data_IF_134211572295
#
_entry.id   IF_134211572295
#
_cell.length_a   1.000
_cell.length_b   1.000
_cell.length_c   1.000
_cell.angle_alpha   90.00
_cell.angle_beta   90.00
_cell.angle_gamma   90.00
#
_symmetry.space_group_name_H-M   'P 1'
#
loop_
_entity.id
_entity.type
_entity.pdbx_description
1 polymer ?
2 water ?
#
# COMPACT_ATOMS: atom_id res chain seq x y z
N UNK A 2 -2.49 19.54 -0.47
CA UNK A 2 -2.00 18.14 -0.22
C UNK A 2 -0.79 18.18 0.70
N UNK A 3 -0.52 17.03 1.35
CA UNK A 3 0.47 16.99 2.41
C UNK A 3 1.10 15.61 2.51
N UNK A 4 2.33 15.61 3.00
CA UNK A 4 3.08 14.38 3.26
C UNK A 4 3.34 14.27 4.77
N UNK A 5 3.87 13.11 5.18
CA UNK A 5 4.27 12.91 6.58
C UNK A 5 5.73 12.45 6.58
N UNK A 6 6.56 13.16 7.35
CA UNK A 6 7.97 12.81 7.55
C UNK A 6 8.14 12.23 8.94
N UNK A 7 8.96 11.21 9.09
CA UNK A 7 9.17 10.62 10.42
C UNK A 7 10.65 10.69 10.79
N UNK A 8 10.93 11.21 11.99
CA UNK A 8 12.30 11.33 12.48
C UNK A 8 12.39 10.47 13.71
N UNK A 9 13.25 9.46 13.65
CA UNK A 9 13.39 8.48 14.73
C UNK A 9 14.58 8.85 15.63
N UNK A 10 14.30 9.61 16.68
CA UNK A 10 15.30 9.86 17.72
C UNK A 10 15.04 9.05 18.98
N UNK A 11 14.40 7.90 18.79
CA UNK A 11 13.92 7.10 19.91
C UNK A 11 14.52 5.70 19.90
N UNK A 12 15.32 5.41 18.88
CA UNK A 12 15.92 4.09 18.69
C UNK A 12 14.84 3.06 18.38
N UNK A 13 13.80 3.49 17.68
CA UNK A 13 12.69 2.60 17.41
C UNK A 13 12.98 1.66 16.24
N UNK A 14 13.81 2.11 15.30
CA UNK A 14 14.16 1.32 14.12
C UNK A 14 12.96 0.81 13.34
N UNK A 15 12.96 -0.49 13.03
CA UNK A 15 11.91 -1.08 12.20
C UNK A 15 10.57 -1.19 12.93
N UNK A 16 10.54 -0.84 14.21
CA UNK A 16 9.27 -0.76 14.95
C UNK A 16 8.41 0.40 14.48
N UNK A 17 9.05 1.38 13.86
CA UNK A 17 8.39 2.63 13.46
C UNK A 17 8.26 2.68 11.94
N UNK A 18 7.03 2.90 11.46
CA UNK A 18 6.81 3.02 10.02
C UNK A 18 5.57 3.84 9.66
N UNK A 19 5.62 4.43 8.48
CA UNK A 19 4.47 5.14 7.91
C UNK A 19 3.82 4.29 6.81
N UNK A 20 2.49 4.19 6.85
CA UNK A 20 1.66 3.56 5.79
C UNK A 20 0.46 4.44 5.41
N UNK A 21 0.22 4.64 4.09
CA UNK A 21 1.15 4.38 2.99
C UNK A 21 2.21 5.50 3.00
N UNK A 22 3.45 5.14 2.64
CA UNK A 22 4.57 6.10 2.65
C UNK A 22 4.82 6.71 1.28
N UNK A 23 5.55 7.82 1.25
CA UNK A 23 6.03 8.40 -0.02
C UNK A 23 5.09 9.33 -0.76
N UNK A 24 3.91 9.61 -0.21
CA UNK A 24 2.91 10.41 -0.93
C UNK A 24 2.68 11.80 -0.36
N UNK A 25 2.35 12.75 -1.26
CA UNK A 25 1.81 14.04 -0.87
C UNK A 25 0.39 14.09 -1.42
N UNK A 26 -0.58 14.01 -0.53
CA UNK A 26 -1.94 13.67 -0.92
C UNK A 26 -2.97 14.21 0.07
N UNK A 27 -4.24 13.88 -0.17
CA UNK A 27 -5.34 14.14 0.78
C UNK A 27 -5.68 12.93 1.67
N UNK A 28 -5.22 11.73 1.27
CA UNK A 28 -5.68 10.46 1.87
C UNK A 28 -5.13 10.31 3.29
N UNK A 29 -5.81 9.53 4.14
CA UNK A 29 -5.24 9.28 5.48
C UNK A 29 -3.86 8.61 5.44
N UNK A 30 -3.03 8.98 6.41
CA UNK A 30 -1.72 8.37 6.62
C UNK A 30 -1.61 7.89 8.06
N UNK A 31 -0.89 6.80 8.26
CA UNK A 31 -0.88 6.12 9.57
C UNK A 31 0.55 5.93 9.97
N UNK A 32 0.92 6.51 11.11
CA UNK A 32 2.25 6.26 11.67
C UNK A 32 2.12 5.20 12.75
N UNK A 33 2.81 4.09 12.54
CA UNK A 33 2.67 2.91 13.39
C UNK A 33 3.94 2.67 14.19
N UNK A 34 3.77 2.29 15.46
CA UNK A 34 4.90 1.92 16.32
C UNK A 34 4.47 0.67 17.05
N UNK A 35 5.25 -0.40 16.88
CA UNK A 35 4.89 -1.70 17.43
C UNK A 35 4.60 -1.59 18.92
N UNK A 36 3.42 -2.06 19.33
CA UNK A 36 3.02 -2.09 20.73
C UNK A 36 2.08 -0.95 21.06
N UNK A 37 1.95 0.02 20.16
CA UNK A 37 1.13 1.19 20.40
C UNK A 37 0.04 1.36 19.36
N UNK A 38 -0.96 2.19 19.70
CA UNK A 38 -2.02 2.57 18.77
C UNK A 38 -1.46 3.43 17.63
N UNK A 39 -1.88 3.17 16.36
CA UNK A 39 -1.46 4.04 15.27
C UNK A 39 -1.89 5.48 15.49
N UNK A 40 -1.06 6.41 15.03
CA UNK A 40 -1.42 7.81 14.94
C UNK A 40 -1.95 8.03 13.52
N UNK A 41 -3.19 8.51 13.39
CA UNK A 41 -3.80 8.75 12.08
C UNK A 41 -3.74 10.24 11.71
N UNK A 42 -3.30 10.51 10.49
CA UNK A 42 -3.30 11.86 9.93
C UNK A 42 -4.34 11.86 8.82
N UNK A 43 -5.25 12.83 8.84
CA UNK A 43 -6.32 12.84 7.82
C UNK A 43 -6.98 14.21 7.74
N UNK A 44 -7.85 14.35 6.75
CA UNK A 44 -8.58 15.60 6.54
C UNK A 44 -9.97 15.62 7.20
N UNK A 45 -10.10 14.98 8.36
CA UNK A 45 -11.38 15.03 9.11
C UNK A 45 -11.60 16.44 9.67
N UNK A 46 -12.74 17.05 9.30
CA UNK A 46 -13.02 18.43 9.67
C UNK A 46 -13.78 18.63 10.96
N UNK A 47 -14.19 19.89 11.23
CA UNK A 47 -13.94 21.06 10.37
C UNK A 47 -12.55 21.66 10.59
N UNK A 48 -12.18 22.62 9.76
CA UNK A 48 -10.92 23.34 9.95
C UNK A 48 -11.07 24.28 11.16
N UNK A 49 -10.20 24.08 12.16
CA UNK A 49 -10.11 24.99 13.31
C UNK A 49 -8.87 25.89 13.26
N UNK A 50 -7.84 25.45 12.53
CA UNK A 50 -6.59 26.22 12.40
C UNK A 50 -6.77 27.46 11.51
N UNK A 51 -5.89 28.45 11.68
CA UNK A 51 -5.98 29.69 10.92
C UNK A 51 -5.40 29.60 9.50
N UNK A 52 -4.51 28.65 9.26
CA UNK A 52 -3.91 28.46 7.94
C UNK A 52 -4.95 28.02 6.90
N UNK A 53 -4.60 28.17 5.62
CA UNK A 53 -5.48 27.78 4.49
C UNK A 53 -5.90 26.32 4.57
N UNK A 54 -4.93 25.46 4.91
CA UNK A 54 -5.12 24.00 4.85
C UNK A 54 -4.79 23.35 6.19
N UNK A 55 -5.31 22.14 6.39
CA UNK A 55 -5.19 21.49 7.68
C UNK A 55 -4.95 19.97 7.57
N UNK A 56 -4.41 19.43 8.65
CA UNK A 56 -4.24 17.99 8.84
C UNK A 56 -4.68 17.70 10.29
N UNK A 57 -5.67 16.82 10.43
CA UNK A 57 -6.17 16.40 11.74
C UNK A 57 -5.42 15.14 12.20
N UNK A 58 -5.08 15.12 13.48
CA UNK A 58 -4.30 14.01 14.04
C UNK A 58 -5.14 13.30 15.09
N UNK A 59 -5.28 11.98 14.91
CA UNK A 59 -5.88 11.13 15.92
C UNK A 59 -4.83 10.25 16.59
N UNK A 60 -4.84 10.26 17.92
CA UNK A 60 -3.96 9.37 18.70
C UNK A 60 -4.80 8.15 19.09
N UNK A 61 -4.64 7.06 18.34
CA UNK A 61 -5.58 5.94 18.47
C UNK A 61 -6.96 6.46 18.11
N UNK A 62 -7.93 6.25 19.01
CA UNK A 62 -9.33 6.63 18.81
C UNK A 62 -9.52 8.15 18.83
N UNK A 63 -8.70 8.82 19.60
CA UNK A 63 -9.00 10.18 20.05
C UNK A 63 -8.36 11.30 19.23
N UNK A 64 -9.15 12.34 19.00
CA UNK A 64 -8.61 13.49 18.31
C UNK A 64 -7.58 14.17 19.21
N UNK A 65 -6.35 14.24 18.71
CA UNK A 65 -5.23 14.81 19.46
C UNK A 65 -5.17 16.33 19.25
N UNK A 66 -5.09 16.75 17.99
CA UNK A 66 -5.03 18.18 17.61
C UNK A 66 -5.09 18.32 16.10
N UNK A 67 -5.12 19.56 15.62
CA UNK A 67 -5.11 19.80 14.19
C UNK A 67 -3.92 20.69 13.87
N UNK A 68 -3.30 20.41 12.73
CA UNK A 68 -2.15 21.15 12.21
C UNK A 68 -2.60 21.97 11.00
N UNK A 69 -1.94 23.10 10.78
CA UNK A 69 -2.20 23.94 9.60
C UNK A 69 -0.99 24.04 8.71
N UNK A 70 -1.24 24.31 7.44
CA UNK A 70 -0.15 24.51 6.48
C UNK A 70 -0.57 25.39 5.30
N UNK A 71 0.44 25.96 4.67
CA UNK A 71 0.30 26.66 3.41
C UNK A 71 1.13 25.90 2.39
N UNK A 72 0.81 26.06 1.11
CA UNK A 72 1.55 25.39 0.04
C UNK A 72 1.41 23.88 0.14
N UNK A 73 2.46 23.14 -0.22
CA UNK A 73 2.50 21.70 -0.04
C UNK A 73 2.93 21.38 1.38
N UNK A 74 2.02 20.81 2.17
CA UNK A 74 2.27 20.53 3.59
C UNK A 74 3.19 19.35 3.86
N UNK A 75 4.01 19.48 4.92
CA UNK A 75 4.85 18.38 5.40
C UNK A 75 4.67 18.32 6.91
N UNK A 76 3.97 17.30 7.38
CA UNK A 76 3.84 17.10 8.82
C UNK A 76 5.00 16.18 9.25
N UNK A 77 5.88 16.70 10.10
CA UNK A 77 7.03 15.93 10.55
C UNK A 77 6.77 15.46 11.98
N UNK A 78 6.82 14.14 12.19
CA UNK A 78 6.68 13.56 13.53
C UNK A 78 8.04 13.10 14.01
N UNK A 79 8.50 13.69 15.11
CA UNK A 79 9.80 13.35 15.70
C UNK A 79 9.60 12.53 16.97
N UNK A 80 10.20 11.35 16.98
CA UNK A 80 10.06 10.41 18.07
C UNK A 80 11.22 10.44 19.03
N UNK A 81 10.94 10.52 20.33
CA UNK A 81 12.00 10.34 21.34
C UNK A 81 11.54 9.29 22.36
N UNK A 82 12.50 8.78 23.11
CA UNK A 82 12.26 7.69 24.06
C UNK A 82 11.16 8.05 25.05
N UNK A 83 10.43 7.02 25.49
CA UNK A 83 9.27 7.25 26.38
C UNK A 83 7.97 7.51 25.64
N UNK A 84 7.93 7.19 24.34
CA UNK A 84 6.71 7.34 23.55
C UNK A 84 6.36 8.80 23.26
N UNK A 85 7.38 9.66 23.27
CA UNK A 85 7.17 11.08 23.02
C UNK A 85 7.19 11.37 21.53
N UNK A 86 6.20 12.13 21.08
CA UNK A 86 6.11 12.49 19.67
C UNK A 86 5.87 13.98 19.57
N UNK A 87 6.70 14.67 18.81
CA UNK A 87 6.48 16.07 18.48
C UNK A 87 6.13 16.17 17.01
N UNK A 88 4.99 16.79 16.71
CA UNK A 88 4.50 16.91 15.32
C UNK A 88 4.40 18.38 14.90
N UNK A 89 5.03 18.70 13.78
CA UNK A 89 5.08 20.08 13.32
C UNK A 89 4.94 20.16 11.81
N UNK A 90 4.35 21.25 11.33
CA UNK A 90 4.29 21.53 9.88
C UNK A 90 5.14 22.76 9.50
N UNK A 91 5.67 23.45 10.51
CA UNK A 91 6.33 24.74 10.26
C UNK A 91 5.37 25.91 10.30
N UNK A 92 4.09 25.64 10.56
CA UNK A 92 3.08 26.68 10.75
C UNK A 92 2.43 26.52 12.10
N UNK A 93 2.46 27.59 12.89
CA UNK A 93 2.00 27.53 14.26
C UNK A 93 3.02 26.74 15.07
N UNK A 94 2.68 26.39 16.28
CA UNK A 94 3.63 25.68 17.13
C UNK A 94 3.57 24.17 16.92
N UNK A 95 4.70 23.51 17.14
CA UNK A 95 4.75 22.05 17.20
C UNK A 95 3.85 21.60 18.34
N UNK A 96 3.27 20.41 18.20
CA UNK A 96 2.37 19.88 19.22
C UNK A 96 2.83 18.50 19.65
N UNK A 97 2.71 18.22 20.95
CA UNK A 97 3.19 16.99 21.52
C UNK A 97 2.04 16.01 21.80
N UNK A 98 2.32 14.72 21.62
CA UNK A 98 1.47 13.67 22.19
C UNK A 98 2.37 12.53 22.70
N UNK A 99 1.75 11.63 23.43
CA UNK A 99 2.43 10.42 23.86
C UNK A 99 1.68 9.21 23.36
N UNK A 100 2.46 8.28 22.81
CA UNK A 100 1.95 7.01 22.29
C UNK A 100 1.12 6.29 23.34
N UNK A 101 0.06 5.63 22.90
CA UNK A 101 -0.82 4.88 23.80
C UNK A 101 -0.56 3.40 23.64
N UNK A 102 -0.16 2.75 24.73
CA UNK A 102 0.11 1.31 24.69
C UNK A 102 -1.17 0.56 24.38
N UNK A 103 -1.08 -0.44 23.51
CA UNK A 103 -2.19 -1.37 23.32
C UNK A 103 -2.19 -2.39 24.46
N UNK A 104 -3.31 -2.46 25.17
CA UNK A 104 -3.40 -3.29 26.36
C UNK A 104 -4.08 -4.62 26.06
N UNK B 2 3.95 -18.19 13.74
CA UNK B 2 3.90 -17.14 12.67
C UNK B 2 2.50 -17.11 12.09
N UNK B 3 2.12 -15.98 11.49
CA UNK B 3 0.74 -15.81 11.03
C UNK B 3 0.64 -14.73 9.99
N UNK B 4 -0.35 -14.83 9.12
CA UNK B 4 -0.63 -13.81 8.14
C UNK B 4 -2.01 -13.21 8.42
N UNK B 5 -2.30 -12.10 7.75
CA UNK B 5 -3.65 -11.50 7.77
C UNK B 5 -4.07 -11.40 6.32
N UNK B 6 -5.33 -11.74 6.05
CA UNK B 6 -5.94 -11.59 4.75
C UNK B 6 -7.21 -10.80 4.96
N UNK B 7 -7.53 -9.95 3.99
CA UNK B 7 -8.75 -9.16 4.08
C UNK B 7 -9.69 -9.50 2.93
N UNK B 8 -11.00 -9.41 3.21
CA UNK B 8 -12.00 -9.80 2.21
C UNK B 8 -13.04 -8.69 2.17
N UNK B 9 -13.13 -8.03 1.03
CA UNK B 9 -14.03 -6.88 0.86
C UNK B 9 -15.41 -7.35 0.35
N UNK B 10 -16.37 -7.50 1.26
CA UNK B 10 -17.76 -7.68 0.84
C UNK B 10 -18.58 -6.44 1.22
N UNK B 11 -17.94 -5.26 1.21
CA UNK B 11 -18.58 -4.02 1.62
C UNK B 11 -18.40 -2.90 0.60
N UNK B 12 -18.01 -3.26 -0.63
CA UNK B 12 -17.68 -2.28 -1.68
C UNK B 12 -16.75 -1.15 -1.26
N UNK B 13 -15.80 -1.44 -0.38
CA UNK B 13 -14.86 -0.42 0.10
C UNK B 13 -13.83 -0.03 -0.94
N UNK B 14 -13.46 -1.01 -1.78
CA UNK B 14 -12.49 -0.80 -2.86
C UNK B 14 -11.18 -0.24 -2.35
N UNK B 15 -10.73 0.85 -2.95
CA UNK B 15 -9.45 1.46 -2.61
C UNK B 15 -9.40 2.09 -1.21
N UNK B 16 -10.54 2.11 -0.51
CA UNK B 16 -10.63 2.64 0.85
C UNK B 16 -10.25 1.65 1.92
N UNK B 17 -10.02 0.40 1.51
CA UNK B 17 -9.58 -0.68 2.40
C UNK B 17 -8.14 -1.06 2.11
N UNK B 18 -7.30 -1.16 3.15
CA UNK B 18 -5.89 -1.48 2.93
C UNK B 18 -5.33 -2.36 4.05
N UNK B 19 -4.28 -3.12 3.73
CA UNK B 19 -3.59 -3.96 4.72
C UNK B 19 -2.11 -3.65 4.64
N UNK B 20 -1.49 -3.51 5.81
CA UNK B 20 -0.07 -3.21 5.94
C UNK B 20 0.59 -4.12 6.98
N UNK B 21 1.88 -4.45 6.76
CA UNK B 21 2.69 -4.13 5.57
C UNK B 21 2.41 -4.99 4.33
N UNK B 22 1.83 -6.17 4.53
CA UNK B 22 1.64 -7.17 3.45
C UNK B 22 0.73 -8.28 3.92
N UNK B 23 0.39 -9.19 2.99
CA UNK B 23 -0.38 -10.37 3.35
C UNK B 23 0.47 -11.57 3.71
N UNK B 24 1.77 -11.37 3.96
CA UNK B 24 2.69 -12.49 4.22
C UNK B 24 2.74 -12.90 5.69
N UNK B 25 3.34 -14.06 5.97
CA UNK B 25 3.37 -14.56 7.34
C UNK B 25 4.58 -14.06 8.14
N UNK B 26 4.33 -13.66 9.38
CA UNK B 26 5.39 -13.29 10.31
C UNK B 26 4.85 -13.11 11.71
N UNK B 27 5.59 -12.43 12.58
CA UNK B 27 5.11 -12.23 13.94
C UNK B 27 4.91 -10.76 14.25
N UNK B 28 5.14 -9.88 13.27
CA UNK B 28 5.06 -8.42 13.51
C UNK B 28 3.61 -7.96 13.46
N UNK B 29 3.31 -6.75 13.99
CA UNK B 29 1.95 -6.25 13.86
C UNK B 29 1.51 -6.06 12.42
N UNK B 30 0.23 -6.33 12.20
CA UNK B 30 -0.44 -6.01 10.94
C UNK B 30 -1.51 -4.97 11.21
N UNK B 31 -1.78 -4.13 10.20
CA UNK B 31 -2.71 -3.02 10.35
C UNK B 31 -3.68 -3.01 9.17
N UNK B 32 -4.98 -2.90 9.46
CA UNK B 32 -5.98 -2.80 8.41
C UNK B 32 -6.67 -1.44 8.55
N UNK B 33 -6.75 -0.71 7.45
CA UNK B 33 -7.24 0.67 7.48
C UNK B 33 -8.44 0.80 6.58
N UNK B 34 -9.40 1.62 7.02
CA UNK B 34 -10.58 1.94 6.25
C UNK B 34 -10.77 3.45 6.36
N UNK B 35 -10.73 4.13 5.23
CA UNK B 35 -10.83 5.61 5.18
C UNK B 35 -11.95 6.14 6.06
N UNK B 36 -11.55 6.96 7.04
CA UNK B 36 -12.45 7.67 7.94
C UNK B 36 -12.72 6.98 9.27
N UNK B 37 -12.15 5.79 9.46
CA UNK B 37 -12.35 4.97 10.67
C UNK B 37 -11.05 4.72 11.40
N UNK B 38 -11.12 4.36 12.68
CA UNK B 38 -9.91 3.94 13.42
C UNK B 38 -9.35 2.64 12.82
N UNK B 39 -8.03 2.56 12.63
CA UNK B 39 -7.41 1.35 12.06
C UNK B 39 -7.50 0.16 13.03
N UNK B 40 -7.47 -1.04 12.47
CA UNK B 40 -7.50 -2.26 13.25
C UNK B 40 -6.07 -2.77 13.33
N UNK B 41 -5.60 -3.11 14.53
CA UNK B 41 -4.27 -3.65 14.70
C UNK B 41 -4.38 -5.12 15.07
N UNK B 42 -3.53 -5.92 14.43
CA UNK B 42 -3.38 -7.34 14.75
C UNK B 42 -1.96 -7.52 15.32
N UNK B 43 -1.83 -8.06 16.53
CA UNK B 43 -0.47 -8.22 17.07
C UNK B 43 -0.41 -9.20 18.22
N UNK B 44 0.80 -9.48 18.67
CA UNK B 44 1.01 -10.44 19.77
C UNK B 44 1.04 -9.75 21.15
N UNK B 45 0.06 -8.89 21.42
CA UNK B 45 -0.06 -8.28 22.75
C UNK B 45 -0.69 -9.31 23.69
N UNK B 46 0.04 -9.70 24.73
CA UNK B 46 -0.44 -10.70 25.67
C UNK B 46 -1.17 -10.11 26.87
N UNK B 47 -1.51 -10.96 27.86
CA UNK B 47 -1.21 -12.39 27.89
C UNK B 47 -2.14 -13.19 26.97
N UNK B 48 -1.81 -14.47 26.79
CA UNK B 48 -2.64 -15.36 26.01
C UNK B 48 -3.85 -15.72 26.85
N UNK B 49 -5.03 -15.43 26.31
CA UNK B 49 -6.28 -15.78 26.97
C UNK B 49 -6.95 -16.97 26.26
N UNK B 50 -6.66 -17.15 24.96
CA UNK B 50 -7.25 -18.25 24.19
C UNK B 50 -6.61 -19.57 24.56
N UNK B 51 -7.29 -20.66 24.21
CA UNK B 51 -6.87 -22.02 24.60
C UNK B 51 -5.80 -22.62 23.66
N UNK B 52 -5.75 -22.12 22.42
CA UNK B 52 -4.75 -22.57 21.44
C UNK B 52 -3.34 -22.26 21.89
N UNK B 53 -2.37 -22.88 21.22
CA UNK B 53 -0.97 -22.68 21.53
C UNK B 53 -0.56 -21.24 21.25
N UNK B 54 -1.14 -20.64 20.20
CA UNK B 54 -0.70 -19.34 19.70
C UNK B 54 -1.88 -18.40 19.54
N UNK B 55 -1.57 -17.10 19.61
CA UNK B 55 -2.64 -16.11 19.60
C UNK B 55 -2.32 -14.91 18.75
N UNK B 56 -3.37 -14.22 18.33
CA UNK B 56 -3.28 -12.94 17.66
C UNK B 56 -4.31 -12.04 18.34
N UNK B 57 -3.82 -10.97 18.96
CA UNK B 57 -4.71 -9.98 19.60
C UNK B 57 -5.17 -8.92 18.60
N UNK B 58 -6.44 -8.56 18.67
CA UNK B 58 -7.00 -7.55 17.77
C UNK B 58 -7.44 -6.31 18.56
N UNK B 59 -6.96 -5.14 18.12
CA UNK B 59 -7.36 -3.86 18.70
C UNK B 59 -8.17 -3.07 17.67
N UNK B 60 -9.31 -2.57 18.11
CA UNK B 60 -10.16 -1.71 17.29
C UNK B 60 -9.81 -0.29 17.72
N UNK B 61 -9.02 0.41 16.90
CA UNK B 61 -8.38 1.66 17.37
C UNK B 61 -7.49 1.34 18.57
N UNK B 62 -7.68 2.04 19.69
CA UNK B 62 -6.83 1.80 20.86
C UNK B 62 -7.45 0.78 21.85
N UNK B 63 -8.65 0.30 21.55
CA UNK B 63 -9.38 -0.64 22.44
C UNK B 63 -9.11 -2.11 22.07
N UNK B 64 -8.89 -2.97 23.08
CA UNK B 64 -8.78 -4.41 22.83
C UNK B 64 -10.13 -4.97 22.39
N UNK B 65 -10.20 -5.56 21.21
CA UNK B 65 -11.48 -6.08 20.73
C UNK B 65 -11.65 -7.50 21.21
N UNK B 66 -10.66 -8.34 20.90
CA UNK B 66 -10.67 -9.76 21.26
C UNK B 66 -9.34 -10.39 20.88
N UNK B 67 -9.20 -11.69 21.14
CA UNK B 67 -7.99 -12.41 20.81
C UNK B 67 -8.35 -13.66 20.02
N UNK B 68 -7.57 -13.95 18.99
CA UNK B 68 -7.79 -15.13 18.15
C UNK B 68 -6.74 -16.17 18.48
N UNK B 69 -7.12 -17.44 18.38
CA UNK B 69 -6.18 -18.53 18.56
C UNK B 69 -5.89 -19.24 17.26
N UNK B 70 -4.71 -19.84 17.17
CA UNK B 70 -4.39 -20.66 16.02
C UNK B 70 -3.40 -21.75 16.39
N UNK B 71 -3.34 -22.77 15.53
CA UNK B 71 -2.33 -23.81 15.60
C UNK B 71 -1.63 -23.84 14.23
N UNK B 72 -0.39 -24.33 14.20
CA UNK B 72 0.35 -24.38 12.94
C UNK B 72 0.69 -22.98 12.46
N UNK B 73 0.58 -22.74 11.16
CA UNK B 73 0.83 -21.41 10.60
C UNK B 73 -0.51 -20.70 10.59
N UNK B 74 -0.59 -19.57 11.29
CA UNK B 74 -1.87 -18.87 11.48
C UNK B 74 -2.29 -18.02 10.29
N UNK B 75 -3.60 -17.95 10.06
CA UNK B 75 -4.15 -17.04 9.04
C UNK B 75 -5.40 -16.40 9.64
N UNK B 76 -5.33 -15.09 9.89
CA UNK B 76 -6.47 -14.35 10.42
C UNK B 76 -7.13 -13.65 9.26
N UNK B 77 -8.37 -14.03 8.95
CA UNK B 77 -9.07 -13.45 7.78
C UNK B 77 -10.17 -12.52 8.27
N UNK B 78 -10.11 -11.26 7.84
CA UNK B 78 -11.09 -10.26 8.22
C UNK B 78 -12.01 -9.97 7.03
N UNK B 79 -13.31 -10.25 7.22
CA UNK B 79 -14.31 -10.06 6.16
C UNK B 79 -15.19 -8.86 6.50
N UNK B 80 -15.26 -7.92 5.54
CA UNK B 80 -15.93 -6.63 5.72
C UNK B 80 -17.28 -6.62 5.04
N UNK B 81 -18.33 -6.23 5.77
CA UNK B 81 -19.68 -6.07 5.20
C UNK B 81 -20.26 -4.69 5.57
N UNK B 82 -21.44 -4.38 5.04
CA UNK B 82 -22.08 -3.08 5.27
C UNK B 82 -22.14 -2.68 6.75
N UNK B 83 -22.09 -1.37 6.96
CA UNK B 83 -22.16 -0.80 8.33
C UNK B 83 -20.83 -0.88 9.07
N UNK B 84 -19.73 -1.05 8.34
CA UNK B 84 -18.43 -1.23 8.99
C UNK B 84 -18.37 -2.47 9.88
N UNK B 85 -19.07 -3.53 9.46
CA UNK B 85 -19.09 -4.77 10.20
C UNK B 85 -17.94 -5.67 9.76
N UNK B 86 -17.20 -6.21 10.73
CA UNK B 86 -16.03 -7.02 10.43
C UNK B 86 -16.08 -8.34 11.19
N UNK B 87 -16.01 -9.44 10.43
CA UNK B 87 -15.95 -10.77 11.02
C UNK B 87 -14.53 -11.29 10.82
N UNK B 88 -13.91 -11.68 11.93
CA UNK B 88 -12.53 -12.13 11.93
C UNK B 88 -12.41 -13.56 12.46
N UNK B 89 -11.71 -14.41 11.70
CA UNK B 89 -11.57 -15.83 12.02
C UNK B 89 -10.18 -16.34 11.63
N UNK B 90 -9.69 -17.28 12.44
CA UNK B 90 -8.49 -18.05 12.13
C UNK B 90 -8.85 -19.51 11.74
N UNK B 91 -10.13 -19.84 11.83
CA UNK B 91 -10.58 -21.22 11.63
C UNK B 91 -10.44 -22.10 12.88
N UNK B 92 -9.91 -21.52 13.96
CA UNK B 92 -9.81 -22.18 15.28
C UNK B 92 -10.65 -21.39 16.24
N UNK B 93 -11.53 -22.09 16.97
CA UNK B 93 -12.53 -21.42 17.77
C UNK B 93 -13.50 -20.66 16.90
N UNK B 94 -14.37 -19.87 17.51
CA UNK B 94 -15.42 -19.19 16.77
C UNK B 94 -14.91 -17.89 16.16
N UNK B 95 -15.51 -17.47 15.05
CA UNK B 95 -15.24 -16.17 14.44
C UNK B 95 -15.70 -15.08 15.40
N UNK B 96 -15.01 -13.95 15.42
CA UNK B 96 -15.38 -12.84 16.28
C UNK B 96 -15.69 -11.60 15.44
N UNK B 97 -16.45 -10.68 16.03
CA UNK B 97 -17.00 -9.52 15.30
C UNK B 97 -16.61 -8.23 15.98
N UNK B 98 -16.29 -7.23 15.15
CA UNK B 98 -16.18 -5.86 15.63
C UNK B 98 -16.86 -4.94 14.64
N UNK B 99 -17.13 -3.70 15.08
CA UNK B 99 -17.70 -2.69 14.23
C UNK B 99 -16.73 -1.52 14.17
N UNK B 100 -16.40 -1.10 12.96
CA UNK B 100 -15.53 0.05 12.75
C UNK B 100 -16.06 1.31 13.42
N UNK B 101 -15.14 2.10 13.97
CA UNK B 101 -15.46 3.36 14.65
C UNK B 101 -14.98 4.56 13.84
N UNK B 102 -15.89 5.49 13.58
CA UNK B 102 -15.52 6.73 12.89
C UNK B 102 -14.56 7.54 13.73
N UNK B 103 -13.57 8.12 13.08
CA UNK B 103 -12.69 9.08 13.75
C UNK B 103 -13.43 10.43 13.81
N UNK B 104 -13.59 10.96 15.01
CA UNK B 104 -14.40 12.18 15.24
C UNK B 104 -13.59 13.45 15.10
N UNK C 2 21.95 4.76 -3.84
CA UNK C 2 20.53 4.44 -3.42
C UNK C 2 19.62 5.63 -3.63
N UNK C 3 18.31 5.38 -3.76
CA UNK C 3 17.38 6.41 -4.12
C UNK C 3 15.97 6.05 -3.62
N UNK C 4 15.16 7.09 -3.44
CA UNK C 4 13.77 6.91 -3.06
C UNK C 4 12.87 7.50 -4.15
N UNK C 5 11.60 7.13 -4.10
CA UNK C 5 10.60 7.73 -4.95
C UNK C 5 9.59 8.41 -4.04
N UNK C 6 9.22 9.63 -4.42
CA UNK C 6 8.14 10.40 -3.77
C UNK C 6 7.08 10.67 -4.83
N UNK C 7 5.81 10.59 -4.45
CA UNK C 7 4.73 10.94 -5.39
C UNK C 7 3.95 12.15 -4.86
N UNK C 8 3.48 13.01 -5.77
CA UNK C 8 2.77 14.23 -5.40
C UNK C 8 1.47 14.29 -6.20
N UNK C 9 0.35 14.29 -5.48
CA UNK C 9 -0.97 14.18 -6.13
C UNK C 9 -1.56 15.57 -6.35
N UNK C 10 -1.26 16.18 -7.48
CA UNK C 10 -1.95 17.42 -7.84
C UNK C 10 -3.02 17.19 -8.90
N UNK C 11 -3.65 16.01 -8.85
CA UNK C 11 -4.63 15.58 -9.85
C UNK C 11 -5.94 15.07 -9.27
N UNK C 12 -6.09 15.14 -7.95
CA UNK C 12 -7.26 14.62 -7.27
C UNK C 12 -7.41 13.11 -7.43
N UNK C 13 -6.29 12.41 -7.60
CA UNK C 13 -6.34 10.94 -7.75
C UNK C 13 -6.75 10.23 -6.43
N UNK C 14 -6.35 10.83 -5.32
CA UNK C 14 -6.61 10.27 -3.99
C UNK C 14 -6.15 8.83 -3.89
N UNK C 15 -7.07 7.95 -3.47
CA UNK C 15 -6.71 6.54 -3.19
C UNK C 15 -6.41 5.74 -4.47
N UNK C 16 -6.66 6.32 -5.64
CA UNK C 16 -6.35 5.66 -6.91
C UNK C 16 -4.87 5.73 -7.31
N UNK C 17 -4.06 6.46 -6.54
CA UNK C 17 -2.63 6.58 -6.80
C UNK C 17 -1.84 5.90 -5.68
N UNK C 18 -0.83 5.10 -6.02
CA UNK C 18 -0.08 4.36 -5.01
C UNK C 18 1.38 4.19 -5.42
N UNK C 19 2.23 3.95 -4.43
CA UNK C 19 3.66 3.71 -4.61
C UNK C 19 4.03 2.43 -3.92
N UNK C 20 4.79 1.57 -4.61
CA UNK C 20 5.25 0.31 -4.03
C UNK C 20 6.75 0.10 -4.26
N UNK C 21 7.42 -0.59 -3.32
CA UNK C 21 6.86 -1.14 -2.09
C UNK C 21 6.70 -0.13 -0.97
N UNK C 22 7.42 0.99 -1.07
CA UNK C 22 7.45 2.03 -0.01
C UNK C 22 8.17 3.28 -0.54
N UNK C 23 8.14 4.35 0.25
CA UNK C 23 8.92 5.54 0.00
C UNK C 23 10.37 5.48 0.44
N UNK C 24 10.81 4.32 0.93
CA UNK C 24 12.15 4.17 1.49
C UNK C 24 13.23 4.16 0.41
N UNK C 25 14.46 4.45 0.85
CA UNK C 25 15.62 4.46 -0.04
C UNK C 25 16.11 3.04 -0.31
N UNK C 26 16.41 2.72 -1.58
CA UNK C 26 16.84 1.37 -2.00
C UNK C 26 17.54 1.42 -3.37
N UNK C 27 17.90 0.23 -3.87
CA UNK C 27 18.34 0.07 -5.27
C UNK C 27 17.30 -0.64 -6.15
N UNK C 28 16.28 -1.24 -5.50
CA UNK C 28 15.29 -2.09 -6.18
C UNK C 28 14.27 -1.29 -6.99
N UNK C 29 13.57 -1.94 -7.94
CA UNK C 29 12.52 -1.21 -8.67
C UNK C 29 11.44 -0.66 -7.73
N UNK C 30 10.94 0.52 -8.07
CA UNK C 30 9.75 1.08 -7.44
C UNK C 30 8.66 1.17 -8.49
N UNK C 31 7.41 1.07 -8.07
CA UNK C 31 6.27 1.08 -8.99
C UNK C 31 5.23 2.09 -8.52
N UNK C 32 4.76 2.92 -9.45
CA UNK C 32 3.69 3.85 -9.14
C UNK C 32 2.50 3.48 -10.01
N UNK C 33 1.36 3.25 -9.34
CA UNK C 33 0.17 2.75 -10.00
C UNK C 33 -0.92 3.80 -9.95
N UNK C 34 -1.67 3.87 -11.05
CA UNK C 34 -2.86 4.73 -11.12
C UNK C 34 -4.00 3.90 -11.72
N UNK C 35 -5.10 3.75 -10.98
CA UNK C 35 -6.21 2.88 -11.38
C UNK C 35 -6.62 3.12 -12.84
N UNK C 36 -6.54 2.06 -13.64
CA UNK C 36 -7.01 2.09 -15.05
C UNK C 36 -5.91 2.34 -16.05
N UNK C 37 -4.72 2.68 -15.54
CA UNK C 37 -3.55 3.00 -16.35
C UNK C 37 -2.40 2.00 -16.20
N UNK C 38 -1.50 1.99 -17.16
CA UNK C 38 -0.29 1.16 -17.01
C UNK C 38 0.59 1.75 -15.91
N UNK C 39 1.18 0.87 -15.07
CA UNK C 39 2.06 1.33 -13.99
C UNK C 39 3.36 1.95 -14.53
N UNK C 40 3.94 2.83 -13.73
CA UNK C 40 5.23 3.44 -14.03
C UNK C 40 6.27 2.69 -13.22
N UNK C 41 7.32 2.21 -13.88
CA UNK C 41 8.42 1.50 -13.22
C UNK C 41 9.65 2.43 -13.13
N UNK C 42 10.25 2.47 -11.95
CA UNK C 42 11.47 3.21 -11.70
C UNK C 42 12.51 2.15 -11.35
N UNK C 43 13.65 2.13 -12.03
CA UNK C 43 14.62 1.09 -11.74
C UNK C 43 16.01 1.40 -12.30
N UNK C 44 16.96 0.52 -11.99
CA UNK C 44 18.34 0.75 -12.42
C UNK C 44 18.67 0.04 -13.73
N UNK C 45 17.72 0.00 -14.65
CA UNK C 45 17.97 -0.58 -15.97
C UNK C 45 18.88 0.35 -16.75
N UNK C 46 20.05 -0.17 -17.13
CA UNK C 46 21.08 0.61 -17.82
C UNK C 46 21.09 0.46 -19.34
N UNK C 47 22.14 1.00 -19.98
CA UNK C 47 23.28 1.64 -19.30
C UNK C 47 23.01 3.09 -18.87
N UNK C 48 23.92 3.67 -18.11
CA UNK C 48 23.80 5.09 -17.75
C UNK C 48 24.00 5.95 -19.00
N UNK C 49 23.06 6.86 -19.23
CA UNK C 49 23.17 7.86 -20.31
C UNK C 49 23.24 9.29 -19.77
N UNK C 50 22.82 9.48 -18.52
CA UNK C 50 22.89 10.80 -17.89
C UNK C 50 24.32 11.15 -17.44
N UNK C 51 24.55 12.44 -17.24
CA UNK C 51 25.88 13.01 -16.90
C UNK C 51 26.21 12.87 -15.42
N UNK C 52 25.18 12.66 -14.58
CA UNK C 52 25.37 12.49 -13.11
C UNK C 52 26.01 11.14 -12.80
N UNK C 53 26.54 11.00 -11.58
CA UNK C 53 27.17 9.74 -11.17
C UNK C 53 26.22 8.54 -11.19
N UNK C 54 24.97 8.79 -10.80
CA UNK C 54 23.99 7.72 -10.64
C UNK C 54 22.73 8.03 -11.44
N UNK C 55 21.92 7.00 -11.67
CA UNK C 55 20.74 7.14 -12.49
C UNK C 55 19.55 6.28 -12.06
N UNK C 56 18.38 6.73 -12.48
CA UNK C 56 17.12 6.02 -12.28
C UNK C 56 16.41 6.04 -13.63
N UNK C 57 16.14 4.85 -14.16
CA UNK C 57 15.44 4.72 -15.43
C UNK C 57 13.94 4.60 -15.19
N UNK C 58 13.16 5.21 -16.05
CA UNK C 58 11.71 5.24 -15.92
C UNK C 58 11.04 4.53 -17.11
N UNK C 59 10.20 3.55 -16.83
CA UNK C 59 9.35 2.94 -17.86
C UNK C 59 7.88 3.30 -17.69
N UNK C 60 7.26 3.67 -18.80
CA UNK C 60 5.84 3.95 -18.88
C UNK C 60 5.14 2.71 -19.43
N UNK C 61 4.60 1.90 -18.53
CA UNK C 61 4.18 0.56 -18.92
C UNK C 61 5.43 -0.21 -19.32
N UNK C 62 5.43 -0.79 -20.52
CA UNK C 62 6.57 -1.62 -20.88
C UNK C 62 7.57 -0.86 -21.80
N UNK C 63 7.35 0.45 -21.95
CA UNK C 63 8.15 1.30 -22.82
C UNK C 63 9.09 2.21 -22.04
N UNK C 64 10.35 2.26 -22.48
CA UNK C 64 11.29 3.17 -21.83
C UNK C 64 10.82 4.60 -22.02
N UNK C 65 10.76 5.35 -20.91
CA UNK C 65 10.33 6.74 -20.97
C UNK C 65 11.53 7.69 -21.06
N UNK C 66 12.41 7.61 -20.06
CA UNK C 66 13.58 8.48 -19.97
C UNK C 66 14.42 8.05 -18.77
N UNK C 67 15.56 8.69 -18.59
CA UNK C 67 16.43 8.36 -17.46
C UNK C 67 16.76 9.65 -16.74
N UNK C 68 16.76 9.60 -15.42
CA UNK C 68 17.10 10.75 -14.60
C UNK C 68 18.42 10.51 -13.86
N UNK C 69 19.19 11.58 -13.62
CA UNK C 69 20.43 11.44 -12.85
C UNK C 69 20.35 11.97 -11.42
N UNK C 70 21.26 11.52 -10.58
CA UNK C 70 21.36 12.07 -9.23
C UNK C 70 22.77 11.94 -8.65
N UNK C 71 23.03 12.77 -7.64
CA UNK C 71 24.20 12.64 -6.79
C UNK C 71 23.72 12.37 -5.36
N UNK C 72 24.58 11.80 -4.52
CA UNK C 72 24.22 11.50 -3.13
C UNK C 72 23.02 10.56 -3.04
N UNK C 73 22.18 10.77 -2.02
CA UNK C 73 20.98 9.96 -1.84
C UNK C 73 19.89 10.49 -2.75
N UNK C 74 19.58 9.76 -3.81
CA UNK C 74 18.64 10.26 -4.81
C UNK C 74 17.19 10.27 -4.36
N UNK C 75 16.44 11.22 -4.91
CA UNK C 75 15.00 11.29 -4.75
C UNK C 75 14.35 11.63 -6.08
N UNK C 76 13.60 10.67 -6.62
CA UNK C 76 12.80 10.87 -7.83
C UNK C 76 11.39 11.27 -7.42
N UNK C 77 11.03 12.53 -7.67
CA UNK C 77 9.68 13.00 -7.34
C UNK C 77 8.81 13.04 -8.59
N UNK C 78 7.69 12.30 -8.55
CA UNK C 78 6.73 12.24 -9.62
C UNK C 78 5.47 13.02 -9.26
N UNK C 79 5.22 14.09 -9.99
CA UNK C 79 4.09 15.00 -9.73
C UNK C 79 2.98 14.83 -10.79
N UNK C 80 1.79 14.51 -10.28
CA UNK C 80 0.61 14.16 -11.09
C UNK C 80 -0.35 15.32 -11.23
N UNK C 81 -0.71 15.66 -12.47
CA UNK C 81 -1.71 16.69 -12.73
C UNK C 81 -2.79 16.17 -13.66
N UNK C 82 -3.88 16.93 -13.80
CA UNK C 82 -5.02 16.49 -14.62
C UNK C 82 -4.64 15.98 -16.01
N UNK C 83 -5.39 15.00 -16.50
CA UNK C 83 -5.16 14.44 -17.84
C UNK C 83 -4.09 13.37 -17.86
N UNK C 84 -3.76 12.83 -16.69
CA UNK C 84 -2.71 11.82 -16.60
C UNK C 84 -1.32 12.36 -16.89
N UNK C 85 -1.08 13.63 -16.59
CA UNK C 85 0.22 14.24 -16.82
C UNK C 85 1.12 14.04 -15.62
N UNK C 86 2.35 13.63 -15.90
CA UNK C 86 3.29 13.29 -14.86
C UNK C 86 4.61 13.97 -15.20
N UNK C 87 5.10 14.73 -14.23
CA UNK C 87 6.40 15.37 -14.33
C UNK C 87 7.30 14.78 -13.26
N UNK C 88 8.46 14.29 -13.70
CA UNK C 88 9.40 13.58 -12.82
C UNK C 88 10.76 14.24 -12.78
N UNK C 89 11.24 14.49 -11.58
CA UNK C 89 12.50 15.21 -11.42
C UNK C 89 13.28 14.65 -10.23
N UNK C 90 14.61 14.71 -10.31
CA UNK C 90 15.45 14.38 -9.16
C UNK C 90 16.11 15.67 -8.62
N UNK C 91 15.81 16.79 -9.26
CA UNK C 91 16.48 18.07 -8.96
C UNK C 91 17.86 18.17 -9.63
N UNK C 92 18.28 17.11 -10.32
CA UNK C 92 19.51 17.18 -11.13
C UNK C 92 19.10 17.12 -12.60
N UNK C 93 19.46 18.14 -13.38
CA UNK C 93 18.96 18.24 -14.74
C UNK C 93 17.51 18.67 -14.77
N UNK C 94 16.90 18.63 -15.94
CA UNK C 94 15.52 19.11 -16.06
C UNK C 94 14.53 18.03 -15.68
N UNK C 95 13.35 18.46 -15.24
CA UNK C 95 12.20 17.55 -15.07
C UNK C 95 11.83 16.97 -16.42
N UNK C 96 11.37 15.73 -16.45
CA UNK C 96 10.89 15.16 -17.69
C UNK C 96 9.45 14.70 -17.55
N UNK C 97 8.75 14.66 -18.67
CA UNK C 97 7.31 14.49 -18.64
C UNK C 97 6.91 13.17 -19.30
N UNK C 98 5.84 12.55 -18.78
CA UNK C 98 5.17 11.45 -19.47
C UNK C 98 3.66 11.57 -19.28
N UNK C 99 2.92 10.86 -20.13
CA UNK C 99 1.48 10.83 -20.05
C UNK C 99 1.04 9.39 -19.78
N UNK C 100 0.20 9.21 -18.76
CA UNK C 100 -0.28 7.86 -18.39
C UNK C 100 -1.04 7.28 -19.57
N UNK C 101 -0.94 5.96 -19.73
CA UNK C 101 -1.55 5.25 -20.84
C UNK C 101 -2.63 4.35 -20.28
N UNK C 102 -3.88 4.55 -20.75
CA UNK C 102 -4.96 3.66 -20.33
C UNK C 102 -4.65 2.21 -20.71
N UNK C 103 -4.96 1.28 -19.82
CA UNK C 103 -4.88 -0.12 -20.19
C UNK C 103 -6.07 -0.47 -21.10
N UNK C 104 -5.76 -1.01 -22.28
CA UNK C 104 -6.75 -1.21 -23.33
C UNK C 104 -7.64 -2.44 -23.09
N UNK D 2 -15.72 -10.58 -6.37
CA UNK D 2 -14.41 -10.07 -5.80
C UNK D 2 -13.39 -11.19 -5.87
N UNK D 3 -12.11 -10.81 -5.90
CA UNK D 3 -11.09 -11.78 -6.26
C UNK D 3 -9.75 -11.43 -5.62
N UNK D 4 -8.94 -12.45 -5.42
CA UNK D 4 -7.56 -12.33 -4.94
C UNK D 4 -6.61 -12.84 -6.02
N UNK D 5 -5.29 -12.66 -5.82
CA UNK D 5 -4.26 -13.17 -6.72
C UNK D 5 -3.32 -13.99 -5.84
N UNK D 6 -2.96 -15.17 -6.31
CA UNK D 6 -1.99 -16.01 -5.62
C UNK D 6 -0.81 -16.23 -6.56
N UNK D 7 0.37 -15.87 -6.10
CA UNK D 7 1.62 -16.23 -6.81
C UNK D 7 2.07 -17.65 -6.45
N UNK D 8 2.47 -18.42 -7.47
CA UNK D 8 3.22 -19.66 -7.26
C UNK D 8 4.58 -19.51 -7.95
N UNK D 9 5.65 -19.44 -7.18
CA UNK D 9 6.98 -19.22 -7.75
C UNK D 9 7.70 -20.54 -7.98
N UNK D 10 7.58 -21.04 -9.21
CA UNK D 10 8.34 -22.20 -9.64
C UNK D 10 9.49 -21.86 -10.59
N UNK D 11 10.00 -20.62 -10.47
CA UNK D 11 11.01 -20.06 -11.40
C UNK D 11 12.28 -19.62 -10.68
N UNK D 12 12.36 -19.85 -9.38
CA UNK D 12 13.49 -19.37 -8.59
C UNK D 12 13.61 -17.85 -8.51
N UNK D 13 12.50 -17.14 -8.64
CA UNK D 13 12.54 -15.68 -8.68
C UNK D 13 12.77 -15.06 -7.30
N UNK D 14 12.29 -15.75 -6.28
CA UNK D 14 12.43 -15.29 -4.89
C UNK D 14 11.99 -13.85 -4.65
N UNK D 15 12.89 -13.04 -4.07
CA UNK D 15 12.56 -11.64 -3.74
C UNK D 15 12.34 -10.74 -4.96
N UNK D 16 12.61 -11.23 -6.16
CA UNK D 16 12.38 -10.46 -7.39
C UNK D 16 10.90 -10.44 -7.80
N UNK D 17 10.11 -11.29 -7.17
CA UNK D 17 8.71 -11.53 -7.56
C UNK D 17 7.80 -11.17 -6.39
N UNK D 18 6.84 -10.27 -6.63
CA UNK D 18 5.92 -9.84 -5.56
C UNK D 18 4.56 -9.40 -6.07
N UNK D 19 3.57 -9.41 -5.17
CA UNK D 19 2.22 -8.92 -5.42
C UNK D 19 1.98 -7.63 -4.64
N UNK D 20 1.45 -6.61 -5.33
CA UNK D 20 1.09 -5.30 -4.76
C UNK D 20 -0.28 -4.80 -5.28
N UNK D 21 -1.19 -4.40 -4.38
CA UNK D 21 -1.13 -4.62 -2.93
C UNK D 21 -1.52 -6.08 -2.65
N UNK D 22 -0.93 -6.69 -1.62
CA UNK D 22 -1.20 -8.10 -1.32
C UNK D 22 -2.24 -8.28 -0.21
N UNK D 23 -2.83 -9.48 -0.18
CA UNK D 23 -3.67 -9.97 0.93
C UNK D 23 -5.16 -9.71 0.82
N UNK D 24 -5.59 -9.12 -0.30
CA UNK D 24 -7.00 -8.71 -0.46
C UNK D 24 -7.81 -9.56 -1.44
N UNK D 25 -9.08 -9.72 -1.10
CA UNK D 25 -10.08 -10.25 -2.03
C UNK D 25 -11.01 -9.08 -2.30
N UNK D 26 -10.91 -8.55 -3.51
CA UNK D 26 -11.43 -7.20 -3.80
C UNK D 26 -11.70 -7.02 -5.28
N UNK D 27 -11.99 -5.77 -5.65
CA UNK D 27 -12.25 -5.38 -7.05
C UNK D 27 -11.11 -4.54 -7.62
N UNK D 28 -10.20 -4.06 -6.77
CA UNK D 28 -9.18 -3.06 -7.20
C UNK D 28 -8.11 -3.74 -8.06
N UNK D 29 -7.38 -2.97 -8.89
CA UNK D 29 -6.28 -3.63 -9.61
C UNK D 29 -5.23 -4.23 -8.66
N UNK D 30 -4.65 -5.35 -9.10
CA UNK D 30 -3.49 -5.95 -8.41
C UNK D 30 -2.35 -6.08 -9.42
N UNK D 31 -1.11 -5.95 -8.92
CA UNK D 31 0.06 -5.95 -9.79
C UNK D 31 1.02 -7.03 -9.32
N UNK D 32 1.45 -7.86 -10.26
CA UNK D 32 2.50 -8.83 -9.98
C UNK D 32 3.75 -8.34 -10.71
N UNK D 33 4.76 -8.07 -9.90
CA UNK D 33 5.99 -7.41 -10.35
C UNK D 33 7.16 -8.39 -10.35
N UNK D 34 7.98 -8.32 -11.40
CA UNK D 34 9.19 -9.16 -11.54
C UNK D 34 10.32 -8.20 -11.93
N UNK D 35 11.31 -8.08 -11.04
CA UNK D 35 12.43 -7.16 -11.25
C UNK D 35 13.06 -7.33 -12.65
N UNK D 36 13.04 -6.24 -13.42
CA UNK D 36 13.68 -6.20 -14.73
C UNK D 36 12.65 -6.39 -15.84
N UNK D 37 11.42 -6.70 -15.44
CA UNK D 37 10.34 -7.06 -16.37
C UNK D 37 9.12 -6.17 -16.14
N UNK D 38 8.24 -6.08 -17.16
CA UNK D 38 7.05 -5.24 -17.04
C UNK D 38 6.07 -5.90 -16.09
N UNK D 39 5.43 -5.10 -15.19
CA UNK D 39 4.36 -5.60 -14.34
C UNK D 39 3.22 -6.28 -15.10
N UNK D 40 2.65 -7.30 -14.48
CA UNK D 40 1.42 -7.92 -14.95
C UNK D 40 0.33 -7.24 -14.13
N UNK D 41 -0.60 -6.60 -14.81
CA UNK D 41 -1.76 -5.96 -14.15
C UNK D 41 -2.99 -6.87 -14.24
N UNK D 42 -3.66 -7.06 -13.10
CA UNK D 42 -4.92 -7.80 -12.98
C UNK D 42 -5.97 -6.76 -12.64
N UNK D 43 -7.04 -6.62 -13.42
CA UNK D 43 -8.01 -5.55 -13.12
C UNK D 43 -9.36 -5.78 -13.79
N UNK D 44 -10.32 -4.92 -13.51
CA UNK D 44 -11.66 -5.09 -14.05
C UNK D 44 -11.92 -4.25 -15.31
N UNK D 45 -10.91 -4.10 -16.16
CA UNK D 45 -11.07 -3.40 -17.45
C UNK D 45 -11.96 -4.21 -18.39
N UNK D 46 -13.03 -3.57 -18.87
CA UNK D 46 -13.96 -4.22 -19.78
C UNK D 46 -13.51 -4.15 -21.23
N UNK D 47 -14.32 -4.68 -22.15
CA UNK D 47 -15.65 -5.27 -21.87
C UNK D 47 -15.52 -6.73 -21.40
N UNK D 48 -16.58 -7.30 -20.85
CA UNK D 48 -16.61 -8.73 -20.54
C UNK D 48 -16.64 -9.54 -21.83
N UNK D 49 -15.68 -10.44 -22.00
CA UNK D 49 -15.68 -11.34 -23.16
C UNK D 49 -15.91 -12.79 -22.72
N UNK D 50 -15.58 -13.10 -21.47
CA UNK D 50 -15.79 -14.46 -20.93
C UNK D 50 -17.28 -14.72 -20.63
N UNK D 51 -17.65 -15.98 -20.51
CA UNK D 51 -19.04 -16.33 -20.30
C UNK D 51 -19.45 -16.33 -18.83
N UNK D 52 -18.47 -16.41 -17.92
CA UNK D 52 -18.76 -16.42 -16.48
C UNK D 52 -19.36 -15.07 -16.03
N UNK D 53 -19.97 -15.07 -14.84
CA UNK D 53 -20.55 -13.84 -14.28
C UNK D 53 -19.51 -12.74 -14.11
N UNK D 54 -18.39 -13.09 -13.50
CA UNK D 54 -17.39 -12.07 -13.16
C UNK D 54 -16.11 -12.34 -13.94
N UNK D 55 -15.27 -11.32 -14.03
CA UNK D 55 -14.02 -11.47 -14.78
C UNK D 55 -12.85 -10.69 -14.20
N UNK D 56 -11.65 -11.06 -14.65
CA UNK D 56 -10.40 -10.39 -14.31
C UNK D 56 -9.64 -10.26 -15.63
N UNK D 57 -9.36 -9.03 -16.05
CA UNK D 57 -8.55 -8.78 -17.24
C UNK D 57 -7.07 -8.75 -16.84
N UNK D 58 -6.22 -9.37 -17.66
CA UNK D 58 -4.78 -9.40 -17.44
C UNK D 58 -4.04 -8.60 -18.52
N UNK D 59 -3.24 -7.62 -18.10
CA UNK D 59 -2.34 -6.92 -19.02
C UNK D 59 -0.89 -7.31 -18.76
N UNK D 60 -0.19 -7.68 -19.84
CA UNK D 60 1.22 -8.06 -19.78
C UNK D 60 2.00 -6.80 -20.17
N UNK D 61 2.49 -6.05 -19.18
CA UNK D 61 2.92 -4.67 -19.42
C UNK D 61 1.72 -3.94 -20.03
N UNK D 62 1.89 -3.33 -21.20
CA UNK D 62 0.76 -2.68 -21.87
C UNK D 62 -0.18 -3.61 -22.63
N UNK D 63 0.29 -4.80 -22.98
CA UNK D 63 -0.49 -5.71 -23.82
C UNK D 63 -1.71 -6.25 -23.07
N UNK D 64 -2.91 -6.13 -23.65
CA UNK D 64 -4.05 -6.89 -23.10
C UNK D 64 -3.80 -8.37 -23.42
N UNK D 65 -3.49 -9.15 -22.40
CA UNK D 65 -3.02 -10.53 -22.62
C UNK D 65 -4.19 -11.48 -22.80
N UNK D 66 -5.13 -11.41 -21.86
CA UNK D 66 -6.32 -12.26 -21.92
C UNK D 66 -7.27 -11.85 -20.79
N UNK D 67 -8.43 -12.51 -20.71
CA UNK D 67 -9.39 -12.29 -19.62
C UNK D 67 -9.82 -13.61 -19.04
N UNK D 68 -9.89 -13.67 -17.71
CA UNK D 68 -10.28 -14.87 -17.02
C UNK D 68 -11.64 -14.67 -16.38
N UNK D 69 -12.44 -15.73 -16.35
CA UNK D 69 -13.78 -15.65 -15.73
C UNK D 69 -13.79 -16.33 -14.37
N UNK D 70 -14.73 -15.96 -13.51
CA UNK D 70 -14.96 -16.71 -12.28
C UNK D 70 -16.41 -16.54 -11.78
N UNK D 71 -16.78 -17.39 -10.83
CA UNK D 71 -18.05 -17.28 -10.09
C UNK D 71 -17.70 -17.28 -8.62
N UNK D 72 -18.57 -16.69 -7.80
CA UNK D 72 -18.34 -16.61 -6.34
C UNK D 72 -17.07 -15.82 -6.07
N UNK D 73 -16.34 -16.21 -5.03
CA UNK D 73 -15.08 -15.52 -4.66
C UNK D 73 -13.94 -16.00 -5.55
N UNK D 74 -13.51 -15.17 -6.50
CA UNK D 74 -12.44 -15.59 -7.47
C UNK D 74 -11.04 -15.63 -6.87
N UNK D 75 -10.23 -16.57 -7.37
CA UNK D 75 -8.81 -16.60 -7.05
C UNK D 75 -8.06 -16.82 -8.34
N UNK D 76 -7.27 -15.82 -8.74
CA UNK D 76 -6.41 -15.95 -9.93
C UNK D 76 -5.05 -16.43 -9.47
N UNK D 77 -4.74 -17.69 -9.77
CA UNK D 77 -3.46 -18.28 -9.38
C UNK D 77 -2.49 -18.16 -10.56
N UNK D 78 -1.38 -17.44 -10.35
CA UNK D 78 -0.38 -17.17 -11.40
C UNK D 78 0.89 -17.98 -11.10
N UNK D 79 1.19 -18.94 -11.97
CA UNK D 79 2.30 -19.84 -11.75
C UNK D 79 3.47 -19.45 -12.66
N UNK D 80 4.60 -19.12 -12.03
CA UNK D 80 5.81 -18.67 -12.73
C UNK D 80 6.77 -19.83 -12.87
N UNK D 81 7.19 -20.07 -14.10
CA UNK D 81 8.11 -21.17 -14.38
C UNK D 81 9.37 -20.65 -15.11
N UNK D 82 10.33 -21.55 -15.34
CA UNK D 82 11.55 -21.18 -16.07
C UNK D 82 11.25 -20.43 -17.37
N UNK D 83 12.19 -19.55 -17.72
CA UNK D 83 12.16 -18.90 -19.01
C UNK D 83 11.07 -17.86 -19.12
N UNK D 84 10.62 -17.32 -17.99
CA UNK D 84 9.65 -16.22 -17.99
C UNK D 84 8.19 -16.58 -18.30
N UNK D 85 7.89 -17.86 -18.38
CA UNK D 85 6.50 -18.32 -18.65
C UNK D 85 5.64 -18.12 -17.41
N UNK D 86 4.38 -17.73 -17.61
CA UNK D 86 3.42 -17.58 -16.52
C UNK D 86 2.11 -18.20 -16.99
N UNK D 87 1.54 -19.08 -16.16
CA UNK D 87 0.23 -19.66 -16.42
C UNK D 87 -0.72 -19.12 -15.39
N UNK D 88 -1.84 -18.54 -15.85
CA UNK D 88 -2.80 -17.92 -14.93
C UNK D 88 -4.18 -18.58 -15.10
N UNK D 89 -4.79 -18.94 -13.98
CA UNK D 89 -6.09 -19.58 -14.00
C UNK D 89 -6.91 -19.30 -12.76
N UNK D 90 -8.23 -19.32 -12.94
CA UNK D 90 -9.16 -19.09 -11.86
C UNK D 90 -9.86 -20.40 -11.49
N UNK D 91 -9.58 -21.47 -12.25
CA UNK D 91 -10.35 -22.72 -12.08
C UNK D 91 -11.63 -22.73 -12.90
N UNK D 92 -11.95 -21.61 -13.54
CA UNK D 92 -13.04 -21.51 -14.50
C UNK D 92 -12.48 -21.28 -15.90
N UNK D 93 -12.83 -22.18 -16.81
CA UNK D 93 -12.29 -22.11 -18.16
C UNK D 93 -10.83 -22.54 -18.19
N UNK D 94 -10.17 -22.30 -19.30
CA UNK D 94 -8.77 -22.73 -19.47
C UNK D 94 -7.79 -21.86 -18.68
N UNK D 95 -6.67 -22.46 -18.25
CA UNK D 95 -5.51 -21.66 -17.85
C UNK D 95 -4.99 -20.94 -19.09
N UNK D 96 -4.53 -19.70 -18.91
CA UNK D 96 -3.96 -18.95 -20.06
C UNK D 96 -2.56 -18.48 -19.73
N UNK D 97 -1.76 -18.34 -20.77
CA UNK D 97 -0.33 -18.27 -20.61
C UNK D 97 0.25 -17.02 -21.24
N UNK D 98 1.30 -16.47 -20.63
CA UNK D 98 2.06 -15.36 -21.18
C UNK D 98 3.55 -15.53 -20.88
N UNK D 99 4.38 -14.77 -21.60
CA UNK D 99 5.82 -14.72 -21.33
C UNK D 99 6.13 -13.28 -20.91
N UNK D 100 6.84 -13.14 -19.79
CA UNK D 100 7.20 -11.82 -19.25
C UNK D 100 8.00 -11.02 -20.27
N UNK D 101 7.78 -9.69 -20.26
CA UNK D 101 8.43 -8.75 -21.19
C UNK D 101 9.57 -7.99 -20.50
N UNK D 102 10.78 -8.14 -21.03
CA UNK D 102 11.94 -7.42 -20.51
C UNK D 102 11.78 -5.92 -20.73
N UNK D 103 12.00 -5.15 -19.67
CA UNK D 103 12.07 -3.69 -19.79
C UNK D 103 13.42 -3.30 -20.41
N UNK D 104 13.38 -2.57 -21.52
CA UNK D 104 14.56 -2.27 -22.31
C UNK D 104 15.22 -0.95 -21.89
#
# INVERSE_FOLDING_TARGET
MVWSVQIVDNAGLGANLALYPSGNSSTVPRYVTVTGYAPITFSEIGPKTVHQSWYITVHNGDDRAFQLGYEGGGVATATFTAGGNVSISTGFGDAQHLTLKKLA
MVWSVQIVDNAGLGANLALYPSGNSSTVPRYVTVTGYAPITFSEIGPKTVHQSWYITVHNGDDRAFQLGYEGGGVATATFTAGGNVSISTGFGDAQHLTLKKLA
MVWSVQIVDNAGLGANLALYPSGNSSTVPRYVTVTGYAPITFSEIGPKTVHQSWYITVHNGDDRAFQLGYEGGGVATATFTAGGNVSISTGFGDAQHLTLKKLA
MVWSVQIVDNAGLGANLALYPSGNSSTVPRYVTVTGYAPITFSEIGPKTVHQSWYITVHNGDDRAFQLGYEGGGVATATFTAGGNVSISTGFGDAQHLTLKKLA
#
